data_IF_958983248663
#
_entry.id   IF_958983248663
#
_cell.length_a   1.000
_cell.length_b   1.000
_cell.length_c   1.000
_cell.angle_alpha   90.00
_cell.angle_beta   90.00
_cell.angle_gamma   90.00
#
_symmetry.space_group_name_H-M   'P 1'
#
loop_
_entity.id
_entity.type
_entity.pdbx_description
1 polymer ?
#
# COMPACT_ATOMS: atom_id res chain seq x y z
N UNK A 1 4.83 -5.16 16.09
CA UNK A 1 4.67 -5.63 14.82
C UNK A 1 4.83 -4.50 13.70
N UNK A 2 5.57 -4.45 12.46
CA UNK A 2 6.70 -3.48 11.69
C UNK A 2 5.32 -3.47 10.23
N UNK A 3 4.59 -1.99 10.00
CA UNK A 3 3.73 -2.13 8.53
C UNK A 3 4.13 -1.05 8.40
N UNK A 4 4.38 -1.54 6.52
CA UNK A 4 4.45 -0.36 5.80
C UNK A 4 2.95 -0.25 5.26
N UNK A 5 2.47 0.98 5.04
CA UNK A 5 1.44 1.72 4.22
C UNK A 5 1.88 2.74 3.00
N UNK A 6 1.24 1.22 2.18
CA UNK A 6 1.64 2.33 0.63
C UNK A 6 0.43 3.04 0.12
N UNK A 7 0.05 4.13 -0.21
CA UNK A 7 -0.84 4.63 -1.37
C UNK A 7 -0.38 3.68 -2.81
N UNK A 8 -1.43 3.58 -3.09
CA UNK A 8 -1.58 3.29 -4.55
C UNK A 8 -0.73 4.59 -5.73
N UNK A 9 0.29 3.89 -6.47
CA UNK A 9 0.88 4.90 -7.50
C UNK A 9 -0.44 5.70 -8.74
N UNK A 10 0.65 6.62 -8.79
CA UNK A 10 -0.62 7.46 -9.83
C UNK A 10 -1.45 6.39 -11.13
N UNK A 11 -3.04 6.33 -11.08
CA UNK A 11 -3.80 6.13 -12.19
C UNK A 11 -4.30 6.34 -13.03
N UNK A 12 -4.51 5.51 -14.07
CA UNK A 12 -4.94 6.64 -15.56
C UNK A 12 -6.93 6.88 -15.01
N UNK A 13 -7.21 7.56 -15.95
CA UNK A 13 -8.65 7.90 -16.16
C UNK A 13 -9.15 6.72 -16.74
N UNK A 14 -10.43 6.28 -16.14
CA UNK A 14 -11.18 4.88 -16.78
C UNK A 14 -12.04 4.79 -15.96
N UNK A 15 -13.30 3.53 -16.79
CA UNK A 15 -14.67 2.91 -15.73
C UNK A 15 -14.47 1.62 -16.40
N UNK A 16 -15.15 0.80 -15.04
CA UNK A 16 -15.19 1.15 -13.89
C UNK A 16 -13.82 1.72 -13.13
N UNK A 17 -13.93 2.21 -12.13
CA UNK A 17 -12.80 2.78 -11.26
C UNK A 17 -12.44 1.80 -10.63
N UNK A 18 -12.34 0.45 -10.50
CA UNK A 18 -11.93 -0.58 -9.60
C UNK A 18 -10.53 -0.94 -11.14
N UNK A 19 -11.56 -1.21 -12.39
CA UNK A 19 -10.23 -1.40 -12.93
C UNK A 19 -9.31 -0.49 -14.18
N UNK A 20 -9.28 1.05 -13.07
CA UNK A 20 -8.50 2.02 -13.56
C UNK A 20 -6.93 1.19 -13.67
N UNK A 21 -6.02 1.34 -14.83
CA UNK A 21 -4.67 0.89 -14.33
C UNK A 21 -3.80 1.73 -13.80
N UNK A 22 -2.65 1.41 -13.45
CA UNK A 22 -1.73 2.78 -13.37
C UNK A 22 -1.05 2.86 -14.75
N UNK A 23 -0.79 4.14 -15.01
CA UNK A 23 0.14 5.30 -15.48
C UNK A 23 1.49 4.37 -15.27
N UNK A 24 2.13 5.04 -16.67
CA UNK A 24 3.54 4.41 -17.03
C UNK A 24 4.49 5.16 -16.10
N UNK A 25 3.69 6.68 -15.62
CA UNK A 25 4.70 7.43 -14.26
C UNK A 25 4.40 6.83 -13.21
N UNK A 26 3.15 6.19 -13.35
CA UNK A 26 2.97 5.52 -11.56
C UNK A 26 3.44 4.44 -11.41
N UNK A 27 3.59 3.13 -12.70
CA UNK A 27 4.17 1.72 -12.53
C UNK A 27 5.74 1.94 -12.44
N UNK A 28 6.49 2.85 -13.15
CA UNK A 28 7.99 3.41 -12.71
C UNK A 28 8.70 3.94 -11.36
N UNK A 29 7.08 5.32 -10.62
CA UNK A 29 7.14 5.26 -9.41
C UNK A 29 7.31 3.84 -8.34
N UNK A 30 6.13 3.48 -8.56
CA UNK A 30 6.06 2.02 -7.64
C UNK A 30 7.49 1.30 -8.10
N UNK A 31 7.78 0.88 -8.88
CA UNK A 31 9.64 0.03 -9.09
C UNK A 31 10.19 1.11 -8.18
N UNK A 32 10.89 2.10 -8.39
CA UNK A 32 11.26 3.00 -7.59
C UNK A 32 11.21 2.87 -6.20
N UNK A 33 10.34 3.42 -5.60
CA UNK A 33 9.90 3.04 -4.01
C UNK A 33 10.35 1.41 -3.92
N UNK A 34 9.47 0.66 -4.81
CA UNK A 34 10.37 -1.03 -4.39
C UNK A 34 11.98 -1.18 -4.30
N UNK A 35 12.37 -0.31 -5.57
CA UNK A 35 14.07 -0.49 -5.50
C UNK A 35 14.65 0.40 -4.32
N UNK A 36 14.13 1.16 -3.65
CA UNK A 36 14.84 1.85 -2.51
C UNK A 36 14.45 1.29 -1.38
N UNK A 37 13.30 0.47 -1.25
CA UNK A 37 13.17 0.14 -0.01
C UNK A 37 14.01 -1.54 -0.02
N UNK A 38 14.36 -2.16 -1.48
CA UNK A 38 15.51 -3.56 -1.18
C UNK A 38 16.90 -2.43 -0.92
N UNK A 39 17.41 -1.62 -1.22
CA UNK A 39 18.74 -0.81 -0.95
C UNK A 39 18.39 -0.53 0.51
N UNK A 40 17.98 -0.51 1.22
CA UNK A 40 17.39 -0.26 2.62
C UNK A 40 17.35 -1.60 2.93
N UNK A 41 17.93 -2.74 2.68
CA UNK A 41 17.33 -4.14 3.10
C UNK A 41 15.89 -4.19 3.78
N UNK A 42 14.70 -3.46 3.26
CA UNK A 42 13.53 -3.81 3.64
C UNK A 42 12.92 -4.86 2.89
N UNK A 43 12.52 -6.07 3.78
CA UNK A 43 12.33 -7.12 3.23
C UNK A 43 10.47 -7.88 3.93
N UNK A 44 9.63 -7.61 3.17
CA UNK A 44 8.05 -7.87 4.34
C UNK A 44 8.04 -9.18 3.96
N UNK A 45 7.23 -9.83 4.93
CA UNK A 45 6.47 -11.48 4.92
C UNK A 45 5.82 -11.54 4.66
N UNK A 46 4.76 -10.08 4.37
CA UNK A 46 3.51 -10.66 3.69
C UNK A 46 3.87 -8.85 2.55
N UNK A 47 3.38 -9.13 1.07
CA UNK A 47 2.61 -7.99 0.63
C UNK A 47 1.00 -8.28 0.19
N UNK A 48 0.65 -7.34 0.92
CA UNK A 48 -1.61 -7.30 0.78
C UNK A 48 -1.66 -5.85 0.30
N UNK A 49 -2.46 -6.10 -0.82
CA UNK A 49 -3.17 -5.08 -1.69
C UNK A 49 -4.71 -5.00 -1.62
N UNK A 50 -5.55 -3.65 -1.13
CA UNK A 50 -6.88 -3.71 -1.71
C UNK A 50 -6.92 -4.26 -3.54
N UNK A 51 -8.31 -4.74 -3.54
CA UNK A 51 -9.13 -5.70 -4.51
C UNK A 51 -8.80 -4.76 -6.12
N UNK A 52 -8.59 -3.38 -5.66
CA UNK A 52 -8.43 -2.26 -6.83
C UNK A 52 -7.41 -2.61 -7.63
N UNK A 53 -7.66 -2.17 -8.87
CA UNK A 53 -6.31 -2.98 -10.34
C UNK A 53 -5.22 -2.23 -9.87
N UNK A 54 -5.14 -0.78 -9.56
CA UNK A 54 -4.09 0.09 -9.65
C UNK A 54 -3.45 -0.63 -8.06
N UNK A 55 -4.09 -1.01 -7.15
CA UNK A 55 -3.16 -1.16 -5.88
C UNK A 55 -2.63 -2.44 -6.11
N UNK A 56 -3.11 -3.14 -7.14
CA UNK A 56 -2.41 -4.92 -7.05
C UNK A 56 -1.39 -4.33 -7.96
N UNK A 57 -1.16 -3.35 -9.01
CA UNK A 57 -0.13 -3.48 -10.20
C UNK A 57 0.73 -2.52 -9.27
N UNK A 58 0.39 -1.55 -8.28
CA UNK A 58 1.89 -1.01 -7.41
C UNK A 58 2.08 -2.13 -6.55
N UNK A 59 1.50 -2.65 -5.71
CA UNK A 59 2.12 -3.98 -5.41
C UNK A 59 3.14 -4.62 -6.19
N UNK A 60 2.50 -5.20 -7.33
CA UNK A 60 3.24 -6.12 -7.90
C UNK A 60 4.65 -5.30 -9.01
N UNK A 61 4.63 -3.75 -9.23
CA UNK A 61 5.43 -2.98 -9.41
C UNK A 61 6.92 -2.79 -7.89
N UNK A 62 6.39 -2.88 -6.95
CA UNK A 62 7.20 -3.00 -5.62
C UNK A 62 8.23 -3.53 -5.49
N UNK A 63 7.98 -5.38 -6.33
CA UNK A 63 8.64 -6.46 -6.23
C UNK A 63 9.12 -6.79 -4.97
N UNK A 64 8.55 -6.51 -3.93
CA UNK A 64 8.69 -7.32 -2.56
C UNK A 64 8.20 -8.12 -2.00
N UNK A 65 7.39 -8.87 -2.47
CA UNK A 65 6.97 -10.42 -2.47
C UNK A 65 6.16 -10.72 -3.29
N UNK A 66 5.02 -11.88 -3.49
CA UNK A 66 3.87 -11.86 -4.19
C UNK A 66 2.35 -11.41 -3.81
N UNK A 67 1.99 -10.37 -4.19
CA UNK A 67 1.20 -9.28 -3.70
C UNK A 67 -0.87 -10.43 -3.30
N UNK A 68 -1.04 -10.39 -2.11
CA UNK A 68 -2.07 -11.02 -1.80
C UNK A 68 -3.23 -10.01 -1.62
N UNK A 69 -4.53 -10.12 -2.20
CA UNK A 69 -5.27 -9.14 -2.30
C UNK A 69 -6.45 -9.56 -0.77
N UNK A 70 -6.99 -8.42 -0.44
CA UNK A 70 -7.61 -8.71 0.86
C UNK A 70 -8.79 -7.34 0.88
N UNK A 71 -10.01 -7.47 0.90
CA UNK A 71 -11.03 -7.10 0.61
C UNK A 71 -11.13 -5.52 1.56
N UNK A 72 -10.93 -5.90 2.61
CA UNK A 72 -10.30 -4.69 4.21
C UNK A 72 -9.50 -3.97 3.43
N UNK A 73 -9.00 -3.66 2.45
CA UNK A 73 -8.04 -2.35 2.37
C UNK A 73 -9.11 -1.43 0.61
N UNK A 74 -9.88 -2.21 0.57
CA UNK A 74 -10.94 -1.97 -0.36
C UNK A 74 -11.09 -0.35 0.03
N UNK A 75 -11.61 0.96 -0.75
CA UNK A 75 -11.51 2.45 -0.76
C UNK A 75 -12.41 2.46 0.37
N UNK A 76 -12.08 3.39 1.58
CA UNK A 76 -13.39 3.20 2.48
C UNK A 76 -12.83 2.27 3.77
N UNK A 77 -11.58 1.92 3.54
CA UNK A 77 -11.56 1.05 5.02
C UNK A 77 -10.86 2.07 6.27
N UNK A 78 -11.55 1.09 7.23
CA UNK A 78 -10.92 1.95 8.20
C UNK A 78 -9.43 2.03 8.76
N UNK A 79 -8.80 2.67 10.24
CA UNK A 79 -7.41 1.97 10.59
C UNK A 79 -7.76 0.63 11.02
N UNK A 80 -8.77 0.12 11.74
CA UNK A 80 -8.79 -1.12 12.00
C UNK A 80 -8.51 -2.26 11.11
N UNK A 81 -9.56 -1.99 9.49
CA UNK A 81 -9.66 -2.75 8.37
C UNK A 81 -8.01 -3.19 8.33
N UNK A 82 -6.91 -1.87 8.23
CA UNK A 82 -5.70 -1.92 7.48
C UNK A 82 -5.03 -2.90 8.67
N UNK A 83 -4.85 -2.41 9.84
CA UNK A 83 -4.41 -3.28 11.06
C UNK A 83 -4.94 -4.76 10.75
N UNK A 84 -5.92 -5.17 10.81
CA UNK A 84 -6.52 -6.27 10.76
C UNK A 84 -5.71 -7.04 9.22
N UNK A 85 -6.22 -6.50 8.34
CA UNK A 85 -5.25 -7.07 7.23
C UNK A 85 -3.99 -7.03 7.01
N UNK A 86 -2.71 -6.87 7.77
CA UNK A 86 -1.65 -6.92 8.15
C UNK A 86 -1.14 -8.27 9.64
N UNK A 87 -2.51 -8.18 10.16
CA UNK A 87 -2.29 -9.18 11.17
C UNK A 87 -2.33 -10.57 10.73
N UNK A 88 -1.47 -11.67 11.61
CA UNK A 88 -1.01 -13.08 11.05
C UNK A 88 -0.12 -13.17 10.11
N UNK A 89 0.22 -12.39 9.87
CA UNK A 89 1.03 -12.16 8.41
C UNK A 89 2.92 -11.99 8.81
N UNK A 90 3.06 -12.55 9.51
CA UNK A 90 4.26 -12.15 9.69
C UNK A 90 5.23 -10.75 10.63
N UNK A 91 5.97 -10.51 11.17
CA UNK A 91 6.44 -9.27 12.15
C UNK A 91 6.60 -7.96 10.92
N UNK A 92 6.80 -8.67 9.38
CA UNK A 92 6.90 -7.10 8.88
C UNK A 92 5.69 -7.22 7.74
N UNK A 93 5.10 -6.36 7.47
CA UNK A 93 4.04 -6.38 6.29
C UNK A 93 3.82 -5.13 5.63
N UNK A 94 3.77 -5.31 4.50
CA UNK A 94 3.45 -4.15 3.47
C UNK A 94 2.20 -4.16 3.09
N UNK A 95 0.97 -2.93 3.02
CA UNK A 95 -0.29 -3.33 2.57
C UNK A 95 0.10 -1.86 1.37
N UNK A 96 -1.06 -2.08 0.68
CA UNK A 96 -1.04 -1.06 -0.52
C UNK A 96 -2.75 -0.64 -0.40
N UNK A 97 -3.37 0.47 -0.29
CA UNK A 97 -4.33 0.95 -0.06
C UNK A 97 -4.36 2.68 -0.72
N UNK A 98 -5.82 2.85 -0.38
CA UNK A 98 -6.03 4.22 -0.89
C UNK A 98 -6.28 5.42 0.17
N UNK A 99 -6.11 6.73 -0.53
CA UNK A 99 -6.76 7.98 0.10
C UNK A 99 -8.01 8.02 0.72
N UNK A 100 -8.77 8.35 1.48
CA UNK A 100 -8.00 9.04 2.46
C UNK A 100 -7.60 8.35 3.47
N UNK A 101 -7.74 6.62 3.46
CA UNK A 101 -7.42 5.46 4.19
C UNK A 101 -6.53 5.36 4.82
N UNK A 102 -5.02 5.26 3.65
CA UNK A 102 -3.72 5.26 4.51
C UNK A 102 -3.19 6.42 5.63
N UNK A 103 -3.88 7.46 4.65
CA UNK A 103 -3.74 8.85 6.27
C UNK A 103 -4.13 8.62 7.23
N UNK A 104 -5.51 8.27 7.40
CA UNK A 104 -5.97 8.24 8.39
C UNK A 104 -5.85 6.73 9.31
N UNK A 105 -5.00 5.78 8.72
CA UNK A 105 -4.47 4.65 9.07
C UNK A 105 -3.24 5.47 9.98
N UNK A 106 -2.42 5.91 9.36
CA UNK A 106 -1.43 6.40 10.09
C UNK A 106 -1.44 7.61 11.43
N UNK A 107 -2.55 8.15 10.97
CA UNK A 107 -3.17 9.09 12.21
C UNK A 107 -3.38 8.36 13.44
N UNK A 108 -3.93 7.67 13.08
CA UNK A 108 -4.66 6.54 14.28
C UNK A 108 -3.89 5.73 15.38
N UNK A 109 -2.92 5.11 14.32
CA UNK A 109 -2.12 3.90 14.85
C UNK A 109 -0.93 4.63 15.15
N UNK A 110 -0.17 5.76 14.53
CA UNK A 110 1.41 6.57 15.31
C UNK A 110 1.29 7.69 15.32
N UNK A 111 -0.48 8.38 15.80
CA UNK A 111 -0.22 9.90 15.66
C UNK A 111 0.12 11.09 15.34
N UNK A 112 0.52 10.60 13.98
CA UNK A 112 1.14 11.42 13.19
C UNK A 112 0.30 11.89 12.06
N UNK A 113 0.11 12.87 11.71
CA UNK A 113 -0.20 13.31 10.10
C UNK A 113 0.56 13.44 9.34
N UNK A 114 0.49 12.64 8.08
CA UNK A 114 1.58 12.65 7.05
C UNK A 114 0.70 12.87 5.50
N UNK A 115 1.89 13.19 4.60
CA UNK A 115 1.09 13.36 3.38
C UNK A 115 1.43 12.10 2.82
N UNK A 116 0.14 11.49 1.76
CA UNK A 116 0.37 10.47 0.70
C UNK A 116 -0.03 11.03 -0.58
N UNK A 117 0.99 11.23 -0.82
CA UNK A 117 1.19 11.65 -2.86
C UNK A 117 1.14 9.81 -2.96
N UNK A 118 0.59 9.97 -4.16
CA UNK A 118 0.80 8.37 -4.91
C UNK A 118 1.95 8.04 -4.61
N UNK A 119 2.34 6.82 -4.78
CA UNK A 119 3.36 5.75 -4.20
C UNK A 119 3.96 6.75 -2.75
N UNK A 120 3.48 6.96 -2.13
CA UNK A 120 3.70 7.40 -0.97
C UNK A 120 3.72 6.54 0.53
N UNK A 121 4.32 6.33 1.00
CA UNK A 121 4.43 5.46 2.27
C UNK A 121 4.52 5.53 3.57
N UNK A 122 4.12 5.03 4.64
CA UNK A 122 4.80 5.28 5.93
C UNK A 122 4.94 4.39 6.58
N UNK A 123 5.96 3.97 7.27
CA UNK A 123 6.31 3.29 8.00
C UNK A 123 6.02 3.39 9.73
N UNK A 124 5.05 2.33 10.31
CA UNK A 124 4.90 2.21 11.86
C UNK A 124 5.46 1.39 12.57
N UNK A 125 5.45 0.77 13.55
CA UNK A 125 5.91 0.21 14.48
C UNK A 125 4.28 -0.04 15.39
N UNK A 126 3.59 -1.34 15.44
CA UNK A 126 2.52 -1.85 16.03
C UNK A 126 2.74 -2.35 17.50
#
# INVERSE_FOLDING_TARGET
MRLLIVRHAEAAPGEPDALRPLTAAGRDSARALGERLRARGFAPDAVVTSPMLRSRETAAALGLGEPKVDERLAPGASPEDVREAASDRGETVLVVGHQPDCGRAVLELAGVEVPFPPAGSYELEL
#
